data_IF_963493871216
#
_entry.id   IF_963493871216
#
_cell.length_a   1.000
_cell.length_b   1.000
_cell.length_c   1.000
_cell.angle_alpha   90.00
_cell.angle_beta   90.00
_cell.angle_gamma   90.00
#
_symmetry.space_group_name_H-M   'P 1'
#
loop_
_entity.id
_entity.type
_entity.pdbx_description
1 polymer ?
#
# COMPACT_ATOMS: atom_id res chain seq x y z
N UNK A 1 16.25 -6.02 -26.20
CA UNK A 1 15.31 -5.31 -25.34
C UNK A 1 13.81 -5.94 -24.14
N UNK A 2 14.74 -5.76 -22.96
CA UNK A 2 14.32 -6.76 -21.86
C UNK A 2 13.83 -6.25 -20.65
N UNK A 3 12.49 -5.87 -20.56
CA UNK A 3 12.08 -5.77 -19.73
C UNK A 3 12.12 -6.07 -18.09
N UNK A 4 12.60 -5.46 -17.01
CA UNK A 4 12.94 -6.39 -15.40
C UNK A 4 11.52 -6.78 -14.63
N UNK A 5 11.76 -7.50 -14.49
CA UNK A 5 10.23 -7.62 -13.12
C UNK A 5 10.79 -6.92 -11.99
N UNK A 6 9.77 -6.64 -11.50
CA UNK A 6 9.85 -5.86 -10.23
C UNK A 6 10.19 -7.11 -8.96
N UNK A 7 11.08 -6.06 -8.34
CA UNK A 7 11.44 -7.40 -7.08
C UNK A 7 10.90 -7.73 -5.66
N UNK A 8 9.67 -6.83 -5.76
CA UNK A 8 9.27 -7.48 -4.93
C UNK A 8 7.43 -8.38 -4.92
N UNK A 9 8.14 -9.56 -5.09
CA UNK A 9 7.28 -10.22 -4.19
C UNK A 9 7.83 -12.43 -4.16
N UNK A 10 9.17 -12.17 -3.37
CA UNK A 10 9.55 -13.81 -2.68
C UNK A 10 9.33 -13.29 -1.14
N UNK A 11 8.95 -13.48 0.00
CA UNK A 11 9.43 -13.42 0.93
C UNK A 11 7.84 -13.49 2.32
N UNK A 12 7.19 -14.13 2.15
CA UNK A 12 6.13 -14.93 3.31
C UNK A 12 6.38 -16.69 3.56
N UNK A 13 7.16 -17.02 3.97
CA UNK A 13 7.59 -18.20 4.48
C UNK A 13 7.31 -18.21 5.83
N UNK A 14 6.35 -18.47 6.48
CA UNK A 14 6.44 -18.87 7.42
C UNK A 14 6.90 -20.66 7.97
N UNK A 15 7.38 -20.60 9.56
CA UNK A 15 8.36 -21.86 9.40
C UNK A 15 7.15 -23.03 9.87
N UNK A 16 7.90 -24.14 9.23
CA UNK A 16 7.44 -25.44 9.53
C UNK A 16 7.12 -26.58 8.53
N UNK A 17 8.38 -27.00 7.50
CA UNK A 17 8.72 -28.30 7.48
C UNK A 17 9.51 -28.61 6.32
N UNK A 18 10.71 -29.96 6.80
CA UNK A 18 11.97 -30.37 5.61
C UNK A 18 11.56 -30.67 4.52
N UNK A 19 12.15 -30.48 3.53
CA UNK A 19 11.97 -31.30 2.58
C UNK A 19 13.13 -30.10 1.31
N UNK A 20 14.30 -30.93 1.22
CA UNK A 20 15.60 -30.42 0.31
C UNK A 20 15.12 -30.77 -1.44
N UNK A 21 14.33 -29.67 -2.34
CA UNK A 21 15.05 -30.10 -3.42
C UNK A 21 15.37 -29.23 -4.09
N UNK A 22 16.86 -29.02 -4.54
CA UNK A 22 17.17 -27.83 -5.51
C UNK A 22 16.39 -28.04 -7.25
N UNK A 23 16.51 -26.93 -7.82
CA UNK A 23 16.54 -26.56 -9.31
C UNK A 23 16.83 -25.56 -9.43
N UNK A 24 18.27 -24.82 -10.07
CA UNK A 24 18.47 -23.37 -10.15
C UNK A 24 17.92 -22.79 -11.66
N UNK A 25 18.07 -21.91 -12.01
CA UNK A 25 18.88 -21.12 -13.19
C UNK A 25 19.14 -20.08 -13.01
N UNK A 26 19.88 -19.18 -13.51
CA UNK A 26 21.26 -17.93 -13.54
C UNK A 26 20.23 -16.15 -13.16
N UNK A 27 21.53 -15.98 -13.04
CA UNK A 27 21.57 -14.25 -12.93
C UNK A 27 21.16 -13.68 -13.82
N UNK A 28 20.94 -12.40 -14.34
CA UNK A 28 21.71 -11.40 -14.97
C UNK A 28 21.57 -10.01 -14.04
N UNK A 29 22.15 -8.90 -14.19
CA UNK A 29 23.09 -8.17 -13.48
C UNK A 29 21.96 -6.44 -13.88
N UNK A 30 22.24 -5.88 -12.39
CA UNK A 30 21.38 -4.81 -12.47
C UNK A 30 22.43 -2.97 -12.42
N UNK A 31 22.72 -2.52 -12.91
CA UNK A 31 23.18 -1.40 -13.49
C UNK A 31 22.06 -0.49 -12.91
N UNK A 32 22.36 0.36 -11.78
CA UNK A 32 21.36 1.34 -11.29
C UNK A 32 21.85 3.04 -12.27
N UNK A 33 20.40 2.93 -13.07
CA UNK A 33 20.21 4.15 -13.56
C UNK A 33 19.09 5.22 -13.00
N UNK A 34 19.76 6.47 -11.94
CA UNK A 34 19.14 7.20 -11.69
C UNK A 34 18.03 7.92 -12.92
N UNK A 35 16.53 7.91 -12.62
CA UNK A 35 15.80 9.01 -13.66
C UNK A 35 15.04 9.98 -12.58
N UNK A 36 15.59 11.39 -12.73
CA UNK A 36 14.56 12.33 -12.42
C UNK A 36 13.28 12.35 -13.09
N UNK A 37 12.53 12.32 -12.19
CA UNK A 37 10.66 12.77 -12.88
C UNK A 37 10.98 14.08 -12.74
N UNK A 38 11.04 14.64 -14.18
CA UNK A 38 10.96 16.14 -14.14
C UNK A 38 9.29 16.46 -13.78
N UNK A 39 9.23 16.93 -12.13
CA UNK A 39 8.20 17.57 -11.70
C UNK A 39 8.05 18.82 -12.65
N UNK A 40 7.14 18.14 -13.55
CA UNK A 40 6.82 19.56 -14.40
C UNK A 40 5.51 19.95 -13.61
N UNK A 41 5.30 21.42 -13.38
CA UNK A 41 4.38 22.79 -12.96
C UNK A 41 3.34 21.80 -13.50
N UNK A 42 2.44 21.37 -12.67
CA UNK A 42 0.67 21.35 -12.40
C UNK A 42 0.03 21.58 -13.43
N UNK A 43 -0.22 20.51 -14.83
CA UNK A 43 -1.84 20.65 -15.30
C UNK A 43 -2.84 20.17 -13.83
N UNK A 44 -3.67 20.63 -13.43
CA UNK A 44 -4.72 20.66 -12.59
C UNK A 44 -5.32 20.01 -13.04
N UNK A 45 -4.88 18.07 -12.21
CA UNK A 45 -5.47 16.80 -11.78
C UNK A 45 -6.10 17.25 -10.70
N UNK A 46 -7.39 17.23 -10.08
CA UNK A 46 -7.94 17.12 -8.75
C UNK A 46 -6.96 16.08 -8.04
N UNK A 47 -6.47 16.35 -7.50
CA UNK A 47 -5.69 15.42 -6.21
C UNK A 47 -6.84 14.86 -5.29
N UNK A 48 -6.73 13.36 -4.59
CA UNK A 48 -7.95 13.21 -3.91
C UNK A 48 -7.33 13.68 -3.01
N UNK A 49 -8.82 14.82 -2.25
CA UNK A 49 -9.08 15.49 -1.24
C UNK A 49 -9.49 14.37 -0.10
N UNK A 50 -8.57 13.68 0.22
CA UNK A 50 -8.63 12.45 1.34
C UNK A 50 -8.98 13.16 2.61
N UNK A 51 -8.36 14.08 3.12
CA UNK A 51 -8.37 15.33 4.13
C UNK A 51 -10.59 15.74 4.02
N UNK A 52 -11.00 16.26 2.84
CA UNK A 52 -12.58 16.70 2.12
C UNK A 52 -13.36 16.02 2.30
N UNK A 53 -12.80 14.48 2.20
CA UNK A 53 -14.57 13.19 1.96
C UNK A 53 -14.34 12.48 3.68
N UNK A 54 -15.89 12.73 3.72
CA UNK A 54 -15.82 12.27 5.40
C UNK A 54 -16.17 10.61 5.62
N UNK A 55 -16.17 9.90 4.28
CA UNK A 55 -16.40 8.96 3.90
C UNK A 55 -15.22 8.02 4.77
N UNK A 56 -13.48 8.64 4.64
CA UNK A 56 -12.97 7.86 5.14
C UNK A 56 -12.32 8.20 6.53
N UNK A 57 -13.26 8.84 7.38
CA UNK A 57 -13.77 9.00 8.93
C UNK A 57 -14.54 7.82 9.03
N UNK A 58 -15.62 7.79 8.01
CA UNK A 58 -16.96 6.58 8.61
C UNK A 58 -16.39 5.31 9.28
N UNK A 59 -16.78 4.82 9.85
CA UNK A 59 -16.91 3.34 10.28
C UNK A 59 -17.19 2.22 9.47
N UNK A 60 -16.97 1.45 9.12
CA UNK A 60 -17.81 0.60 8.68
C UNK A 60 -17.26 -1.08 9.24
N UNK A 61 -18.04 -1.70 10.24
CA UNK A 61 -18.05 -2.86 11.23
C UNK A 61 -17.38 -4.02 10.48
N UNK A 62 -16.27 -4.47 10.93
CA UNK A 62 -15.53 -5.44 10.56
C UNK A 62 -15.17 -5.30 9.33
N UNK A 63 -14.73 -3.99 8.65
CA UNK A 63 -14.04 -3.34 7.21
C UNK A 63 -15.18 -3.82 5.94
N UNK A 64 -15.81 -4.44 6.38
CA UNK A 64 -17.12 -4.96 4.94
C UNK A 64 -18.05 -4.22 4.87
N UNK A 65 -18.68 -4.09 4.02
CA UNK A 65 -19.87 -3.26 3.54
C UNK A 65 -20.67 -4.49 3.95
N UNK A 66 -22.18 -3.92 4.35
CA UNK A 66 -23.70 -5.01 4.07
C UNK A 66 -23.54 -5.61 3.14
N UNK A 67 -24.20 -6.70 2.41
CA UNK A 67 -24.81 -7.08 0.77
C UNK A 67 -25.51 -6.11 0.87
N UNK A 68 -26.76 -5.19 0.99
CA UNK A 68 -27.25 -4.21 0.54
C UNK A 68 -26.68 -3.17 0.66
N UNK A 69 -25.49 -2.28 1.34
CA UNK A 69 -24.70 -1.87 0.85
C UNK A 69 -23.61 -1.85 -0.40
N UNK A 70 -23.45 -2.45 -0.23
CA UNK A 70 -22.56 -3.34 -1.39
C UNK A 70 -23.08 -3.18 -2.59
N UNK A 71 -24.38 -3.66 -3.15
CA UNK A 71 -25.62 -4.00 -4.07
C UNK A 71 -25.70 -2.19 -4.37
N UNK A 72 -25.89 -1.19 -2.87
CA UNK A 72 -26.10 -0.04 -3.55
C UNK A 72 -24.93 0.73 -4.03
N UNK A 73 -23.71 0.05 -3.68
CA UNK A 73 -22.47 1.10 -4.28
C UNK A 73 -21.72 -0.20 -5.36
N UNK A 74 -22.60 -0.81 -5.76
CA UNK A 74 -22.15 -1.76 -7.62
C UNK A 74 -23.58 -1.13 -8.50
N UNK A 75 -22.57 -0.43 -9.43
CA UNK A 75 -23.28 0.00 -10.43
C UNK A 75 -22.90 -0.80 -12.33
N UNK A 76 -23.65 -1.54 -12.87
CA UNK A 76 -23.64 -1.80 -14.29
C UNK A 76 -24.12 -0.38 -14.98
N UNK A 77 -22.71 -0.39 -15.40
CA UNK A 77 -22.40 0.84 -16.47
C UNK A 77 -22.70 0.68 -17.55
N UNK A 78 -22.39 -0.87 -18.28
CA UNK A 78 -23.19 -1.24 -19.66
C UNK A 78 -23.33 -2.59 -19.25
N UNK A 79 -23.81 -3.19 -20.23
CA UNK A 79 -24.08 -4.68 -20.25
C UNK A 79 -23.12 -5.69 -19.74
N UNK A 80 -22.45 -6.15 -18.98
CA UNK A 80 -21.27 -6.81 -18.63
C UNK A 80 -20.55 -6.52 -17.98
N UNK A 81 -20.47 -5.37 -17.83
CA UNK A 81 -19.91 -4.00 -17.12
C UNK A 81 -20.19 -3.73 -15.66
N UNK A 82 -19.92 -4.39 -14.75
CA UNK A 82 -20.13 -4.16 -13.07
C UNK A 82 -19.25 -3.42 -12.53
N UNK A 83 -19.23 -2.12 -12.03
CA UNK A 83 -18.09 -1.28 -11.04
C UNK A 83 -18.78 -1.28 -9.54
N UNK A 84 -17.81 -1.73 -8.30
CA UNK A 84 -18.00 -1.56 -7.22
C UNK A 84 -17.43 -0.38 -6.70
N UNK A 85 -17.64 0.64 -6.08
CA UNK A 85 -17.59 1.96 -5.56
C UNK A 85 -17.60 2.04 -3.68
N UNK A 86 -15.90 1.47 -3.88
CA UNK A 86 -15.38 1.67 -2.33
C UNK A 86 -15.08 3.03 -2.38
N UNK A 87 -14.27 3.40 -1.06
CA UNK A 87 -14.03 4.94 -0.88
C UNK A 87 -12.27 4.86 -1.25
N UNK A 88 -12.73 5.72 -2.19
CA UNK A 88 -11.05 6.18 -2.85
C UNK A 88 -10.32 5.06 -3.52
N UNK A 89 -11.24 3.95 -4.19
CA UNK A 89 -11.11 2.95 -5.00
C UNK A 89 -12.07 2.24 -5.37
N UNK A 90 -12.42 2.22 -6.70
CA UNK A 90 -13.15 1.55 -7.87
C UNK A 90 -12.89 -0.20 -7.85
N UNK A 91 -13.17 -0.32 -7.94
CA UNK A 91 -13.23 -2.14 -8.47
C UNK A 91 -14.31 -3.13 -9.25
N UNK A 92 -13.72 -3.74 -10.59
CA UNK A 92 -14.03 -4.08 -11.68
C UNK A 92 -14.54 -5.78 -11.04
N UNK A 93 -15.32 -5.97 -11.55
CA UNK A 93 -16.06 -7.22 -11.68
C UNK A 93 -15.51 -8.14 -12.77
N UNK A 94 -14.67 -8.95 -12.63
CA UNK A 94 -14.04 -10.18 -13.60
C UNK A 94 -14.53 -10.78 -14.46
N UNK A 95 -14.71 -10.71 -15.48
CA UNK A 95 -15.66 -11.52 -16.63
C UNK A 95 -14.83 -12.91 -17.23
N UNK A 96 -15.52 -14.17 -17.21
CA UNK A 96 -14.60 -15.24 -17.64
C UNK A 96 -13.97 -15.05 -18.74
N UNK A 97 -14.15 -13.96 -19.94
CA UNK A 97 -13.72 -13.97 -20.97
C UNK A 97 -12.93 -12.65 -20.74
N UNK A 98 -12.60 -11.99 -19.43
CA UNK A 98 -11.72 -10.70 -19.66
C UNK A 98 -10.21 -11.47 -19.58
N UNK A 99 -9.00 -10.13 -20.30
CA UNK A 99 -8.19 -10.01 -20.19
C UNK A 99 -7.39 -8.92 -19.78
N UNK A 100 -6.38 -8.49 -18.99
CA UNK A 100 -6.16 -7.29 -18.65
C UNK A 100 -6.26 -6.15 -19.66
N UNK A 101 -5.94 -6.43 -20.91
CA UNK A 101 -6.11 -5.70 -21.93
C UNK A 101 -7.46 -4.92 -22.39
N UNK A 102 -8.40 -6.13 -22.26
CA UNK A 102 -10.07 -5.81 -22.58
C UNK A 102 -10.27 -5.25 -21.40
N UNK A 103 -10.28 -5.42 -20.13
CA UNK A 103 -10.58 -4.51 -19.13
C UNK A 103 -10.12 -3.29 -19.03
N UNK A 104 -8.53 -3.33 -19.43
CA UNK A 104 -8.11 -1.55 -19.93
C UNK A 104 -9.29 -0.60 -20.60
N UNK A 105 -8.84 -1.36 -21.85
CA UNK A 105 -9.22 -1.09 -23.67
C UNK A 105 -10.88 -0.68 -22.97
N UNK A 106 -11.87 -1.30 -21.96
CA UNK A 106 -13.08 -1.08 -21.79
C UNK A 106 -13.39 0.18 -20.98
N UNK A 107 -12.57 -0.17 -19.78
CA UNK A 107 -12.85 1.14 -18.85
C UNK A 107 -12.06 1.99 -19.55
N UNK A 108 -11.15 2.68 -20.27
CA UNK A 108 -10.13 4.00 -20.94
C UNK A 108 -12.26 4.15 -21.61
N UNK A 109 -12.80 3.94 -22.38
CA UNK A 109 -14.05 4.67 -22.66
C UNK A 109 -14.31 5.37 -22.17
N UNK A 110 -14.73 5.09 -20.65
CA UNK A 110 -15.42 5.92 -19.69
C UNK A 110 -14.94 7.32 -19.28
N UNK A 111 -15.31 8.23 -19.24
CA UNK A 111 -14.63 9.66 -18.86
C UNK A 111 -13.61 9.54 -17.90
N UNK A 112 -14.50 9.08 -17.12
CA UNK A 112 -13.60 8.93 -15.15
C UNK A 112 -12.35 7.91 -15.43
N UNK A 113 -12.48 6.97 -15.90
CA UNK A 113 -11.06 5.90 -16.32
C UNK A 113 -10.28 5.92 -17.07
N UNK A 114 -10.57 7.20 -18.30
CA UNK A 114 -9.84 7.42 -19.67
C UNK A 114 -8.05 7.67 -19.43
N UNK A 115 -7.51 8.11 -18.22
CA UNK A 115 -6.41 7.67 -17.67
C UNK A 115 -5.15 6.64 -17.74
N UNK A 116 -6.32 4.76 -17.73
CA UNK A 116 -5.82 4.10 -17.61
C UNK A 116 -5.28 3.37 -19.48
N UNK A 117 -5.71 4.40 -20.79
CA UNK A 117 -5.08 4.64 -21.43
C UNK A 117 -3.81 4.35 -21.88
N UNK A 118 -3.23 5.15 -20.88
CA UNK A 118 -2.00 6.14 -20.64
C UNK A 118 -1.15 5.32 -19.82
N UNK A 119 -1.50 4.42 -18.88
CA UNK A 119 -0.88 3.54 -18.22
C UNK A 119 -0.33 2.25 -18.92
N UNK A 120 1.00 2.01 -19.27
CA UNK A 120 1.99 1.19 -19.83
C UNK A 120 2.77 0.83 -19.41
N UNK A 121 2.92 1.10 -17.83
CA UNK A 121 3.57 0.79 -16.72
C UNK A 121 3.08 -0.39 -15.76
N UNK A 122 3.71 -1.14 -15.50
CA UNK A 122 2.88 -2.22 -14.68
C UNK A 122 2.95 -1.85 -13.22
N UNK A 123 3.73 -1.02 -12.54
CA UNK A 123 3.55 -0.15 -11.87
C UNK A 123 2.45 1.09 -11.24
N UNK A 124 1.78 1.14 -11.94
CA UNK A 124 0.71 1.99 -12.12
C UNK A 124 -0.80 1.68 -12.60
N UNK A 125 -0.31 0.36 -13.38
CA UNK A 125 -1.78 -0.04 -14.25
C UNK A 125 -2.01 -1.67 -13.38
N UNK A 126 -2.98 -2.16 -13.89
CA UNK A 126 -3.26 -3.74 -13.30
C UNK A 126 -2.19 -4.64 -12.65
N UNK A 127 -1.93 -4.24 -11.48
CA UNK A 127 -0.79 -5.04 -10.58
C UNK A 127 -1.25 -6.68 -10.43
N UNK A 128 -1.62 -7.32 -11.29
CA UNK A 128 -2.08 -9.03 -10.95
C UNK A 128 -0.99 -9.08 -12.71
N UNK A 129 -1.21 -10.57 -12.97
CA UNK A 129 -0.45 -11.51 -13.53
C UNK A 129 -1.51 -11.85 -14.37
N UNK A 130 -1.50 -12.30 -16.08
CA UNK A 130 -2.64 -12.59 -16.55
C UNK A 130 -3.44 -14.04 -16.32
N UNK A 131 -2.49 -15.02 -16.07
CA UNK A 131 -2.61 -15.93 -15.40
C UNK A 131 -3.74 -15.82 -14.08
N UNK A 132 -3.17 -15.14 -13.34
CA UNK A 132 -4.12 -14.91 -11.94
C UNK A 132 -5.37 -13.89 -12.20
N UNK A 133 -5.44 -13.69 -13.38
CA UNK A 133 -6.50 -12.83 -12.77
C UNK A 133 -7.97 -13.32 -13.20
N UNK A 134 -8.53 -14.68 -13.41
CA UNK A 134 -9.65 -15.39 -12.56
C UNK A 134 -9.62 -15.61 -11.82
N UNK A 135 -8.05 -15.38 -11.15
CA UNK A 135 -8.22 -15.83 -9.18
C UNK A 135 -9.06 -14.88 -8.53
N UNK A 136 -9.58 -14.00 -8.48
CA UNK A 136 -9.65 -12.73 -8.41
C UNK A 136 -11.32 -12.25 -9.21
N UNK A 137 -12.76 -12.16 -8.06
CA UNK A 137 -13.74 -11.65 -8.66
C UNK A 137 -13.85 -10.35 -8.75
N UNK A 138 -13.61 -9.66 -7.92
CA UNK A 138 -13.31 -8.06 -7.53
C UNK A 138 -11.93 -7.62 -7.94
N UNK A 139 -11.73 -7.37 -9.01
CA UNK A 139 -10.20 -6.39 -9.34
C UNK A 139 -10.27 -4.66 -9.48
N UNK A 140 -8.97 -4.66 -8.43
CA UNK A 140 -9.18 -3.18 -7.94
C UNK A 140 -8.74 -2.05 -9.47
N UNK A 141 -9.72 -1.21 -9.70
CA UNK A 141 -9.13 -0.23 -10.81
C UNK A 141 -7.82 0.39 -10.24
N UNK A 142 -6.86 0.55 -11.03
CA UNK A 142 -5.59 1.24 -10.46
C UNK A 142 -6.09 2.66 -10.79
N UNK A 143 -5.55 3.52 -9.59
CA UNK A 143 -5.82 4.87 -9.28
C UNK A 143 -5.30 5.75 -10.16
N UNK A 144 -5.79 6.90 -11.02
CA UNK A 144 -5.09 7.90 -11.88
C UNK A 144 -3.98 8.09 -10.62
N UNK A 145 -2.22 7.99 -10.94
CA UNK A 145 -0.91 8.56 -9.98
C UNK A 145 -1.10 9.88 -9.89
N UNK A 146 -1.74 10.98 -10.89
CA UNK A 146 -1.74 12.44 -10.27
C UNK A 146 -2.50 12.31 -8.70
N UNK A 147 -3.75 12.01 -8.58
CA UNK A 147 -4.99 11.78 -7.72
C UNK A 147 -4.37 10.54 -6.47
N UNK A 148 -3.34 10.11 -6.55
CA UNK A 148 -2.16 8.81 -5.66
C UNK A 148 -1.33 10.10 -4.71
N UNK A 149 -0.61 10.94 -5.50
CA UNK A 149 0.58 11.53 -5.11
C UNK A 149 0.34 12.01 -3.44
N UNK A 150 0.98 12.32 -2.64
CA UNK A 150 1.34 12.89 -1.32
C UNK A 150 2.60 13.72 -0.72
N UNK A 151 2.05 15.08 -0.77
CA UNK A 151 3.19 15.32 -0.58
C UNK A 151 4.07 14.71 1.03
N UNK A 152 5.35 14.79 0.86
CA UNK A 152 5.72 14.27 2.45
C UNK A 152 5.31 15.21 3.22
N UNK A 153 4.88 16.50 3.25
CA UNK A 153 4.51 17.58 4.47
C UNK A 153 3.00 17.10 4.94
N UNK A 154 3.01 16.69 3.88
CA UNK A 154 0.78 16.29 4.13
C UNK A 154 1.17 15.32 4.61
N UNK A 155 1.56 13.93 4.60
CA UNK A 155 1.51 12.57 4.95
C UNK A 155 2.17 12.69 6.08
N UNK A 156 2.84 13.33 6.22
CA UNK A 156 3.47 13.65 8.13
C UNK A 156 2.23 14.10 9.06
N UNK A 157 1.92 15.45 8.66
CA UNK A 157 0.40 15.26 9.08
C UNK A 157 -0.63 14.45 9.46
N UNK A 158 -0.82 14.16 8.48
CA UNK A 158 -2.30 12.56 8.14
C UNK A 158 -1.27 11.44 9.44
N UNK A 159 -0.13 11.11 9.56
CA UNK A 159 0.36 10.32 9.95
C UNK A 159 0.64 10.27 11.82
N UNK A 160 0.43 12.10 11.98
CA UNK A 160 0.41 12.39 13.33
C UNK A 160 -0.80 11.52 13.73
N UNK A 161 -2.02 12.69 13.07
CA UNK A 161 -3.40 11.96 13.40
C UNK A 161 -3.54 11.05 13.62
N UNK A 162 -3.22 10.16 12.57
CA UNK A 162 -3.49 8.47 12.62
C UNK A 162 -3.17 8.23 13.62
N UNK A 163 -1.73 8.27 14.28
CA UNK A 163 -1.49 7.76 15.23
C UNK A 163 -2.48 8.75 16.46
N UNK A 164 -2.06 9.62 16.86
CA UNK A 164 -3.20 10.61 17.50
C UNK A 164 -5.25 9.60 17.77
N UNK A 165 -5.22 9.75 16.68
CA UNK A 165 -6.60 8.61 16.52
C UNK A 165 -6.31 7.15 17.34
N UNK A 166 -5.85 6.33 16.84
CA UNK A 166 -5.01 5.14 16.92
C UNK A 166 -4.64 5.26 18.55
N UNK A 167 -3.99 5.66 19.57
CA UNK A 167 -3.92 5.99 20.96
C UNK A 167 -5.36 6.51 21.23
N UNK A 168 -6.35 6.47 20.74
CA UNK A 168 -7.72 6.72 21.32
C UNK A 168 -8.62 5.40 21.31
N UNK A 169 -8.09 4.22 20.48
CA UNK A 169 -8.77 3.31 19.92
C UNK A 169 -9.21 1.80 21.01
N UNK A 170 -9.90 1.50 21.43
CA UNK A 170 -9.96 0.64 22.53
C UNK A 170 -9.24 -0.66 22.46
N UNK A 171 -8.68 -1.18 21.44
CA UNK A 171 -8.13 -2.58 21.49
C UNK A 171 -6.36 -1.84 21.21
N UNK A 172 -6.26 -1.00 20.35
CA UNK A 172 -4.68 -0.72 20.23
C UNK A 172 -4.29 0.60 20.73
N UNK A 173 -5.05 1.38 21.90
CA UNK A 173 -4.74 2.60 22.08
C UNK A 173 -3.26 2.88 22.66
N UNK A 174 -3.50 1.86 24.00
CA UNK A 174 -2.33 1.29 24.69
C UNK A 174 -0.77 1.42 23.98
N UNK A 175 -0.85 0.70 23.31
CA UNK A 175 0.31 0.23 22.33
C UNK A 175 0.90 1.38 21.67
N UNK A 176 -0.29 1.93 20.80
CA UNK A 176 0.39 3.29 20.34
C UNK A 176 0.52 4.59 21.17
N UNK A 177 0.42 4.49 22.39
CA UNK A 177 0.41 5.48 23.21
C UNK A 177 2.33 4.89 23.72
N UNK A 178 1.96 3.62 23.98
CA UNK A 178 3.54 3.47 24.41
C UNK A 178 4.68 3.37 23.52
N UNK A 179 4.37 3.86 22.03
CA UNK A 179 4.95 4.06 20.95
C UNK A 179 5.74 5.87 20.70
N UNK A 180 4.19 6.22 21.13
CA UNK A 180 4.26 8.30 21.13
C UNK A 180 5.71 7.86 22.16
N UNK A 181 4.98 7.50 23.76
CA UNK A 181 5.83 7.92 24.90
C UNK A 181 7.72 7.14 24.29
N UNK A 182 7.83 6.52 23.69
CA UNK A 182 8.94 5.40 23.75
C UNK A 182 10.26 6.42 22.65
N UNK A 183 9.19 7.50 21.06
CA UNK A 183 9.93 7.68 20.17
C UNK A 183 9.06 8.93 19.39
N UNK A 184 8.25 10.00 20.34
CA UNK A 184 7.90 10.71 20.27
C UNK A 184 7.38 10.81 18.66
N UNK A 185 5.95 11.83 18.66
CA UNK A 185 5.64 11.86 16.96
C UNK A 185 6.46 12.33 16.05
N UNK A 186 7.36 13.27 16.43
CA UNK A 186 8.48 13.47 15.05
C UNK A 186 9.23 12.53 14.53
N UNK A 187 9.72 11.56 15.48
CA UNK A 187 10.78 10.28 14.99
C UNK A 187 9.49 9.03 14.23
N UNK A 188 8.03 9.47 15.11
CA UNK A 188 7.27 8.13 14.57
C UNK A 188 6.94 9.06 12.75
N UNK A 189 6.32 9.85 12.71
CA UNK A 189 6.01 10.53 11.27
C UNK A 189 7.38 10.25 10.73
N UNK A 190 8.59 10.28 10.97
CA UNK A 190 9.48 10.05 10.15
C UNK A 190 9.67 8.69 9.97
N UNK A 191 9.90 7.76 10.76
CA UNK A 191 9.55 6.43 10.41
C UNK A 191 7.87 6.06 9.69
N UNK A 192 7.30 6.91 9.56
CA UNK A 192 5.67 6.21 8.66
C UNK A 192 6.69 6.46 7.36
N UNK A 193 6.89 8.03 6.98
CA UNK A 193 7.14 8.62 5.98
C UNK A 193 8.35 7.89 5.36
N UNK A 194 9.02 7.49 5.84
CA UNK A 194 10.53 6.08 5.53
C UNK A 194 10.05 5.09 5.06
N UNK A 195 9.03 4.49 5.86
CA UNK A 195 8.17 3.28 5.25
C UNK A 195 7.38 3.44 3.98
N UNK A 196 6.70 4.14 3.99
CA UNK A 196 5.70 4.66 2.57
C UNK A 196 6.89 5.08 1.80
N UNK A 197 7.82 5.61 1.73
CA UNK A 197 8.62 5.87 0.75
C UNK A 197 9.32 4.06 -0.40
N UNK A 198 9.74 3.87 1.12
CA UNK A 198 10.77 2.49 0.71
C UNK A 198 9.34 1.56 -0.19
N UNK A 199 8.54 1.64 0.38
CA UNK A 199 7.09 0.54 -0.47
C UNK A 199 6.45 1.16 -1.44
N UNK A 200 6.59 2.59 -1.63
CA UNK A 200 5.48 2.94 -2.63
C UNK A 200 6.24 4.21 -3.67
N UNK A 201 8.11 4.08 -3.23
CA UNK A 201 8.63 5.06 -4.54
C UNK A 201 9.13 6.23 -3.61
N UNK A 202 10.04 6.98 -4.51
CA UNK A 202 10.20 8.47 -4.08
C UNK A 202 9.35 9.14 -3.61
N UNK A 203 8.32 9.16 -4.50
CA UNK A 203 6.84 9.97 -4.10
C UNK A 203 6.46 8.61 -3.48
N UNK A 204 5.63 9.28 -2.58
CA UNK A 204 4.46 8.57 -1.73
C UNK A 204 3.04 8.59 -2.59
N UNK A 205 2.52 7.39 -3.75
CA UNK A 205 1.72 7.31 -4.67
C UNK A 205 1.91 7.54 -6.13
N UNK A 206 3.68 6.87 -6.03
CA UNK A 206 4.04 6.69 -7.74
C UNK A 206 3.69 5.52 -8.11
N UNK A 207 3.61 4.37 -6.85
CA UNK A 207 3.23 3.12 -7.56
C UNK A 207 1.76 3.06 -7.02
N UNK A 208 1.20 1.88 -7.70
CA UNK A 208 -0.45 1.54 -6.85
C UNK A 208 0.01 1.04 -5.98
N UNK A 209 -1.04 1.46 -4.86
CA UNK A 209 -1.34 0.97 -3.58
C UNK A 209 -1.70 -0.59 -3.28
N UNK A 210 -2.43 -0.92 -4.80
CA UNK A 210 -3.14 -2.70 -4.64
C UNK A 210 -1.59 -2.75 -5.76
N UNK A 211 -1.55 -3.70 -4.80
CA UNK A 211 -0.39 -5.12 -5.57
C UNK A 211 -0.58 -6.87 -5.54
N UNK A 212 -1.01 -7.85 -6.28
CA UNK A 212 -1.43 -8.78 -6.19
C UNK A 212 -0.71 -9.39 -5.95
N UNK A 213 -0.25 -10.70 -4.83
CA UNK A 213 0.64 -11.44 -4.13
C UNK A 213 -0.28 -12.78 -5.16
N UNK A 214 0.64 -13.45 -5.97
CA UNK A 214 0.21 -14.64 -6.27
C UNK A 214 0.49 -15.74 -5.44
N UNK A 215 1.28 -15.80 -4.83
CA UNK A 215 1.80 -16.98 -3.35
C UNK A 215 0.25 -17.13 -2.58
N UNK A 216 -0.21 -15.66 -1.91
CA UNK A 216 -1.26 -15.51 -1.26
C UNK A 216 -2.67 -15.65 -1.89
N UNK A 217 -2.88 -15.54 -3.00
CA UNK A 217 -3.95 -15.18 -4.00
C UNK A 217 -4.68 -13.74 -3.13
N UNK A 218 -4.28 -12.49 -2.90
CA UNK A 218 -4.68 -11.57 -2.54
C UNK A 218 -3.59 -10.42 -3.06
N UNK A 219 -4.64 -9.24 -2.30
CA UNK A 219 -3.98 -7.54 -2.99
C UNK A 219 -3.09 -7.04 -1.48
N UNK A 220 -1.86 -6.75 -1.59
CA UNK A 220 -1.78 -5.62 -0.73
C UNK A 220 -2.51 -4.16 -0.81
N UNK A 221 -2.48 -3.90 0.22
CA UNK A 221 -3.19 -2.28 0.15
C UNK A 221 -2.43 -1.37 0.68
N UNK A 222 -2.60 0.52 0.60
CA UNK A 222 -2.38 1.22 1.03
C UNK A 222 -0.96 1.43 0.70
N UNK A 223 -0.19 2.75 0.54
CA UNK A 223 1.11 3.00 0.56
C UNK A 223 2.07 2.36 1.10
N UNK A 224 1.71 1.34 2.10
CA UNK A 224 2.76 0.45 3.15
C UNK A 224 2.65 -1.03 2.16
N UNK A 225 1.77 -0.98 1.38
CA UNK A 225 1.85 -2.64 0.83
C UNK A 225 1.36 -3.66 1.95
N UNK A 226 0.42 -3.29 3.02
CA UNK A 226 0.34 -4.42 3.91
C UNK A 226 -1.12 -5.54 3.03
N UNK A 227 -0.32 -6.56 3.40
CA UNK A 227 -0.87 -7.88 2.47
C UNK A 227 -2.55 -7.59 3.22
N UNK A 228 -3.81 -7.90 2.72
CA UNK A 228 -5.23 -8.30 2.97
C UNK A 228 -5.53 -9.35 3.17
N UNK A 229 -4.54 -10.15 4.53
CA UNK A 229 -4.53 -11.53 4.92
C UNK A 229 -3.90 -12.01 5.89
N UNK A 230 -4.72 -12.68 6.90
CA UNK A 230 -3.68 -13.14 7.98
C UNK A 230 -4.04 -11.64 8.83
N UNK A 231 -2.60 -11.17 9.67
CA UNK A 231 -2.23 -10.09 10.26
C UNK A 231 -2.89 -8.44 9.66
N UNK A 232 -2.75 -8.39 8.23
CA UNK A 232 -2.63 -7.21 7.66
C UNK A 232 -4.72 -7.50 7.52
N UNK A 233 -5.44 -8.49 7.27
CA UNK A 233 -6.83 -8.25 7.18
C UNK A 233 -7.17 -8.27 8.68
N UNK A 234 -7.04 -8.59 9.51
CA UNK A 234 -7.32 -8.46 11.22
C UNK A 234 -6.87 -7.42 11.52
N UNK A 235 -6.06 -6.42 11.37
CA UNK A 235 -5.73 -5.12 11.15
C UNK A 235 -6.91 -4.25 11.01
N UNK A 236 -7.15 -4.52 9.32
CA UNK A 236 -8.33 -3.75 8.79
C UNK A 236 -9.32 -3.84 9.38
N UNK A 237 -9.92 -4.96 9.70
CA UNK A 237 -11.28 -5.42 10.15
C UNK A 237 -11.53 -4.94 12.04
N UNK A 238 -10.57 -4.90 12.79
CA UNK A 238 -10.02 -4.11 14.00
C UNK A 238 -10.44 -2.81 13.67
N UNK A 239 -9.77 -2.17 12.67
CA UNK A 239 -10.04 -0.69 12.19
C UNK A 239 -11.52 0.17 12.08
N UNK A 240 -12.17 -1.50 11.46
CA UNK A 240 -13.70 -1.13 11.15
C UNK A 240 -13.91 -0.28 9.77
N UNK A 241 -12.48 -0.68 8.88
CA UNK A 241 -12.02 0.24 7.81
C UNK A 241 -12.37 -0.81 6.36
N UNK A 242 -12.80 0.00 5.25
CA UNK A 242 -12.70 -1.09 3.72
C UNK A 242 -10.97 -1.03 3.85
N UNK A 243 -11.25 -1.53 2.59
CA UNK A 243 -9.87 -1.40 1.22
C UNK A 243 -9.69 -0.61 0.89
N UNK A 244 -10.58 0.29 0.13
CA UNK A 244 -10.39 1.52 -0.31
C UNK A 244 -10.35 2.62 0.97
N UNK A 245 -10.80 2.51 1.84
CA UNK A 245 -10.40 3.56 3.01
C UNK A 245 -8.81 3.35 3.26
N UNK A 246 -8.42 2.66 3.19
CA UNK A 246 -6.81 2.75 3.39
C UNK A 246 -5.99 3.46 2.56
N UNK A 247 -6.79 3.75 1.35
CA UNK A 247 -6.04 4.57 0.27
C UNK A 247 -5.62 5.82 1.14
N UNK A 248 -6.00 6.37 2.16
CA UNK A 248 -5.54 7.80 3.03
C UNK A 248 -4.68 7.55 3.51
N UNK A 249 -3.68 8.42 3.42
CA UNK A 249 -2.53 8.27 4.48
C UNK A 249 -2.86 8.01 6.10
N UNK A 250 -3.67 9.02 6.70
CA UNK A 250 -3.95 8.66 7.85
C UNK A 250 -4.39 7.06 8.05
N UNK A 251 -5.26 6.42 7.40
CA UNK A 251 -5.71 5.19 7.73
C UNK A 251 -4.47 4.10 7.10
N UNK A 252 -4.06 4.47 6.33
CA UNK A 252 -2.75 3.67 6.28
C UNK A 252 -1.78 3.12 6.84
N UNK A 253 -1.14 4.70 8.35
CA UNK A 253 -0.80 5.16 9.00
C UNK A 253 -1.41 3.70 10.20
N UNK A 254 -2.70 3.98 10.47
CA UNK A 254 -3.33 2.78 11.52
C UNK A 254 -2.89 1.76 10.73
N UNK A 255 -3.33 1.45 9.54
CA UNK A 255 -3.09 0.32 8.90
C UNK A 255 -1.95 -0.55 9.42
N UNK A 256 -1.09 0.23 8.98
CA UNK A 256 0.59 -0.35 8.99
C UNK A 256 1.06 -0.49 10.46
N UNK A 257 0.78 0.30 11.54
CA UNK A 257 0.74 0.50 13.10
C UNK A 257 -0.10 -1.33 13.80
N UNK A 258 -1.23 -0.92 13.48
CA UNK A 258 -1.63 -2.56 13.62
C UNK A 258 -1.98 -3.63 13.15
N UNK A 259 -0.97 -3.52 12.00
CA UNK A 259 -0.83 -4.46 11.69
C UNK A 259 0.62 -4.94 12.04
N UNK A 260 1.47 -4.52 12.45
CA UNK A 260 2.73 -4.72 13.34
C UNK A 260 2.45 -4.74 14.71
N UNK A 261 1.73 -4.59 15.37
CA UNK A 261 0.68 -4.91 16.42
C UNK A 261 0.27 -6.55 16.25
N UNK A 262 -0.31 -6.76 15.80
CA UNK A 262 -0.73 -8.04 14.73
C UNK A 262 -0.19 -9.03 14.71
N UNK A 263 0.73 -8.80 13.88
CA UNK A 263 2.29 -9.40 13.87
C UNK A 263 3.30 -10.20 14.44
N UNK A 264 3.16 -8.83 15.57
CA UNK A 264 4.45 -8.76 16.36
C UNK A 264 4.15 -9.11 17.73
N UNK A 265 4.79 -10.19 18.91
CA UNK A 265 4.57 -10.42 20.12
C UNK A 265 5.51 -8.91 20.60
N UNK A 266 6.23 -7.99 19.99
CA UNK A 266 6.72 -7.01 20.71
C UNK A 266 6.89 -5.94 19.45
N UNK A 267 5.53 -5.33 19.10
CA UNK A 267 5.97 -4.03 18.28
C UNK A 267 6.63 -2.62 18.43
N UNK A 268 7.51 -2.50 19.56
CA UNK A 268 8.01 -1.44 20.41
C UNK A 268 9.36 -2.18 19.83
N UNK A 269 9.82 -2.99 19.86
CA UNK A 269 11.10 -3.82 19.58
C UNK A 269 11.81 -3.53 18.25
N UNK A 270 10.59 -2.41 17.23
CA UNK A 270 11.41 -2.57 16.08
C UNK A 270 11.15 -0.78 15.70
N UNK A 271 11.24 -0.09 17.14
CA UNK A 271 10.93 1.41 16.81
C UNK A 271 12.18 1.68 17.68
N UNK A 272 12.81 2.89 17.76
CA UNK A 272 12.57 3.51 16.51
C UNK A 272 13.31 3.51 15.14
N UNK A 273 12.80 3.01 13.76
CA UNK A 273 13.26 2.19 12.75
C UNK A 273 14.86 2.52 12.31
N UNK A 274 15.29 3.51 12.76
CA UNK A 274 16.50 3.68 12.08
C UNK A 274 17.86 2.99 12.94
N UNK A 275 17.23 2.83 14.35
CA UNK A 275 18.01 1.85 15.05
C UNK A 275 17.75 0.33 14.92
N UNK A 276 16.88 0.21 14.49
CA UNK A 276 16.36 -1.02 14.40
C UNK A 276 16.06 -1.59 12.45
N UNK A 277 16.68 -0.93 11.75
CA UNK A 277 16.31 -1.06 10.16
C UNK A 277 16.51 -2.29 9.72
N UNK A 278 17.28 -3.19 10.17
CA UNK A 278 17.39 -4.44 9.80
C UNK A 278 16.02 -6.06 10.50
N UNK A 279 16.27 -5.30 11.60
CA UNK A 279 15.08 -6.24 12.47
C UNK A 279 13.59 -6.04 11.94
N UNK A 280 13.24 -4.98 11.86
CA UNK A 280 12.38 -3.81 10.59
C UNK A 280 12.17 -4.57 9.60
N UNK A 281 12.90 -4.77 8.68
CA UNK A 281 13.08 -5.44 7.09
C UNK A 281 13.21 -6.50 7.34
N UNK A 282 13.55 -7.14 8.41
CA UNK A 282 13.12 -8.82 8.49
C UNK A 282 11.62 -9.26 8.93
N UNK A 283 11.20 -8.44 10.12
CA UNK A 283 10.13 -8.20 10.51
C UNK A 283 8.59 -8.40 9.43
N UNK A 284 9.17 -7.15 8.77
CA UNK A 284 8.11 -6.74 7.74
C UNK A 284 7.95 -7.55 6.29
N UNK A 285 9.03 -7.78 5.48
CA UNK A 285 9.76 -8.16 5.11
C UNK A 285 9.96 -10.02 4.56
N UNK A 286 10.17 -10.60 5.77
CA UNK A 286 10.58 -11.73 6.19
C UNK A 286 12.05 -11.88 5.62
N UNK A 287 12.55 -13.65 6.16
CA UNK A 287 13.99 -13.82 6.16
C UNK A 287 15.02 -13.23 5.28
N UNK A 288 14.13 -13.38 4.23
CA UNK A 288 15.20 -13.47 2.54
C UNK A 288 15.00 -11.75 2.19
N UNK A 289 14.51 -11.05 3.05
CA UNK A 289 15.08 -9.46 2.29
C UNK A 289 15.92 -9.03 1.60
N UNK A 290 17.03 -9.32 2.29
CA UNK A 290 18.60 -9.35 1.74
C UNK A 290 19.10 -9.73 -0.04
N UNK A 291 17.93 -11.05 0.09
CA UNK A 291 18.20 -11.54 -1.12
C UNK A 291 17.39 -10.39 -2.42
N UNK A 292 16.12 -9.85 -1.71
CA UNK A 292 15.30 -9.18 -2.22
C UNK A 292 15.95 -7.43 -3.16
N UNK A 293 16.20 -7.27 -1.48
CA UNK A 293 16.75 -5.75 -1.83
C UNK A 293 18.02 -5.81 -0.38
N UNK A 294 18.98 -6.11 -1.25
CA UNK A 294 20.68 -6.13 -0.07
C UNK A 294 20.48 -4.19 0.85
N UNK A 295 19.87 -3.17 -0.29
CA UNK A 295 20.31 -1.57 0.66
C UNK A 295 19.16 -1.45 1.07
N UNK A 296 17.81 -2.61 1.61
CA UNK A 296 16.83 -1.88 1.85
C UNK A 296 16.58 -1.36 3.33
N UNK A 297 17.50 -1.39 4.58
CA UNK A 297 18.05 -0.67 5.80
C UNK A 297 18.73 0.52 5.66
N UNK A 298 19.43 0.52 4.88
CA UNK A 298 20.53 1.97 4.29
C UNK A 298 19.84 2.52 3.72
N UNK A 299 18.48 2.47 2.53
CA UNK A 299 17.42 3.48 2.04
C UNK A 299 16.71 3.47 3.14
N UNK A 300 15.93 2.69 3.84
CA UNK A 300 14.90 3.23 5.16
C UNK A 300 15.46 4.23 6.05
N UNK A 301 17.22 3.99 6.49
CA UNK A 301 17.78 4.93 7.16
C UNK A 301 17.90 6.48 6.59
N UNK A 302 18.03 6.17 5.26
CA UNK A 302 18.46 7.46 4.19
C UNK A 302 16.76 8.31 3.89
N UNK A 303 15.71 7.39 3.60
CA UNK A 303 14.23 7.92 4.26
C UNK A 303 14.26 8.94 5.66
N UNK A 304 14.55 8.19 6.13
CA UNK A 304 14.03 8.67 7.83
C UNK A 304 14.88 10.03 8.17
N UNK A 305 16.10 10.02 7.85
CA UNK A 305 16.77 11.54 8.22
C UNK A 305 16.66 12.50 7.25
N UNK A 306 16.38 11.84 6.27
CA UNK A 306 15.75 13.44 5.34
C UNK A 306 14.18 13.73 5.76
N UNK A 307 13.38 13.06 6.53
CA UNK A 307 12.33 13.18 6.80
C UNK A 307 12.54 13.62 8.51
N UNK A 308 13.40 13.27 8.79
CA UNK A 308 13.28 14.28 10.25
C UNK A 308 13.79 15.67 9.97
N UNK A 309 15.18 15.75 9.11
CA UNK A 309 15.57 17.18 8.47
C UNK A 309 14.22 18.30 8.46
N UNK A 310 13.42 17.66 7.50
CA UNK A 310 11.89 18.33 7.05
C UNK A 310 10.82 18.88 8.40
N UNK A 311 11.01 17.99 9.32
CA UNK A 311 10.58 18.60 10.53
C UNK A 311 11.20 19.77 11.32
N UNK A 312 12.32 18.91 11.36
CA UNK A 312 13.17 19.64 12.26
C UNK A 312 13.56 21.57 11.78
N UNK A 313 13.21 21.25 10.63
CA UNK A 313 13.52 23.02 9.71
C UNK A 313 12.25 24.01 9.66
N UNK A 314 11.30 23.42 10.29
CA UNK A 314 9.87 24.17 10.62
C UNK A 314 9.37 24.74 11.99
N UNK A 315 10.30 24.02 12.97
CA UNK A 315 10.50 24.40 14.21
C UNK A 315 11.58 26.01 14.18
#
# INVERSE_FOLDING_TARGET
MLERPNQYLRGLTTAGALGTVGLGMHLAESQTMKHEIDVGTSEQGEVMKYRDNPEFDREVPGGEFTAEERAARTEMIMPGIEIFHDIGLDYYHVQPSDTKQSIQDTLSLLPEYRYLDKQKKRTVGFNIAEQSLHDVEWLPIPVDGRKLLTSDEDFLVEAKKGLEQLARNECYGEVAQRLIDKIGEDEFGASMLAIAKMESGEHIGSNQFSLYDPINHTFSISPFHVLDKGAGKRARYNLHKTVGQMNSPKNAVQLVVVYLIEKLPDPLSIFPINEHAEQFATQYNGANWRQMNPNYATDLDGYYQKALKKLRNKK
#
